data_IF_713253504570
#
_entry.id   IF_713253504570
#
_cell.length_a   1.000
_cell.length_b   1.000
_cell.length_c   1.000
_cell.angle_alpha   90.00
_cell.angle_beta   90.00
_cell.angle_gamma   90.00
#
_symmetry.space_group_name_H-M   'P 1'
#
loop_
_entity.id
_entity.type
_entity.pdbx_description
1 polymer ?
#
# COMPACT_ATOMS: atom_id res chain seq x y z
N UNK A 1 17.06 16.71 -17.04
CA UNK A 1 15.31 16.95 -16.92
C UNK A 1 15.17 15.61 -15.11
N UNK A 2 15.35 15.08 -14.44
CA UNK A 2 14.62 14.77 -13.42
C UNK A 2 13.22 14.42 -13.08
N UNK A 3 12.70 13.48 -14.29
CA UNK A 3 10.98 12.88 -13.94
C UNK A 3 11.31 12.01 -12.51
N UNK A 4 10.26 13.18 -11.88
CA UNK A 4 9.98 12.45 -10.32
C UNK A 4 8.78 12.09 -10.88
N UNK A 5 8.67 10.52 -10.35
CA UNK A 5 7.63 9.63 -10.12
C UNK A 5 6.93 9.78 -8.99
N UNK A 6 5.80 10.59 -8.80
CA UNK A 6 5.19 10.71 -7.87
C UNK A 6 4.40 9.47 -7.06
N UNK A 7 4.48 8.78 -6.26
CA UNK A 7 3.04 7.74 -5.93
C UNK A 7 2.50 8.76 -5.34
N UNK A 8 0.82 7.98 -5.92
CA UNK A 8 0.38 8.68 -5.13
C UNK A 8 -0.29 7.91 -4.09
N UNK A 9 -0.38 8.80 -3.01
CA UNK A 9 -1.03 7.85 -1.52
C UNK A 9 -2.08 7.51 -1.58
N UNK A 10 -2.28 6.29 -0.68
CA UNK A 10 -3.45 5.72 -0.32
C UNK A 10 -4.58 6.69 0.68
N UNK A 11 -5.26 7.09 -0.11
CA UNK A 11 -6.52 8.35 0.51
C UNK A 11 -7.60 7.63 0.85
N UNK A 12 -8.67 8.39 2.37
CA UNK A 12 -9.46 7.69 2.31
C UNK A 12 -9.49 7.16 4.21
N UNK A 13 -10.43 7.70 4.54
CA UNK A 13 -10.11 8.38 5.79
C UNK A 13 -11.55 7.02 7.20
N UNK A 14 -12.12 5.89 6.30
CA UNK A 14 -12.84 4.95 6.76
C UNK A 14 -12.25 4.39 7.68
N UNK A 15 -12.91 3.17 8.58
CA UNK A 15 -12.32 2.54 9.34
C UNK A 15 -11.58 1.24 9.12
N UNK A 16 -12.68 0.82 7.50
CA UNK A 16 -11.59 0.01 6.64
C UNK A 16 -10.26 0.43 6.04
N UNK A 17 -10.23 1.66 5.90
CA UNK A 17 -8.95 2.11 5.37
C UNK A 17 -7.77 2.49 6.24
N UNK A 18 -7.83 2.52 7.72
CA UNK A 18 -7.70 2.86 8.73
C UNK A 18 -7.01 0.79 8.76
N UNK A 19 -7.97 0.08 9.26
CA UNK A 19 -7.61 -1.10 9.12
C UNK A 19 -6.30 -1.93 8.10
N UNK A 20 -6.60 -1.24 6.82
CA UNK A 20 -6.18 -1.96 6.00
C UNK A 20 -4.61 -0.81 6.12
N UNK A 21 -4.53 0.30 6.41
CA UNK A 21 -3.63 0.81 6.95
C UNK A 21 -2.36 -0.13 7.77
N UNK A 22 -2.98 -0.16 8.72
CA UNK A 22 -2.33 -1.38 9.98
C UNK A 22 -1.83 -2.34 9.53
N UNK A 23 -2.39 -3.10 8.55
CA UNK A 23 -2.03 -3.95 8.34
C UNK A 23 -0.93 -4.40 7.53
N UNK A 24 -0.98 -3.05 6.26
CA UNK A 24 0.28 -2.97 5.73
C UNK A 24 1.48 -2.53 6.49
N UNK A 25 1.71 -2.12 7.90
CA UNK A 25 2.31 -1.42 8.25
C UNK A 25 3.12 -2.68 9.21
N UNK A 26 2.14 -3.56 9.51
CA UNK A 26 2.36 -4.62 9.98
C UNK A 26 3.62 -5.81 9.43
N UNK A 27 2.39 -6.41 7.98
CA UNK A 27 3.26 -7.41 7.24
C UNK A 27 4.38 -6.55 6.45
N UNK A 28 4.66 -5.23 6.30
CA UNK A 28 6.11 -4.54 5.65
C UNK A 28 7.16 -4.75 6.47
N UNK A 29 6.90 -4.82 7.98
CA UNK A 29 7.63 -5.46 8.78
C UNK A 29 8.76 -5.99 8.51
N UNK A 30 8.05 -7.41 7.74
CA UNK A 30 8.19 -8.82 7.44
C UNK A 30 9.09 -9.52 6.61
N UNK A 31 9.21 -10.72 6.18
CA UNK A 31 9.91 -11.06 4.99
C UNK A 31 8.95 -11.58 4.54
N UNK A 32 7.72 -11.78 4.86
CA UNK A 32 6.64 -12.79 4.20
C UNK A 32 6.29 -12.36 2.86
N UNK A 33 5.70 -13.27 1.65
CA UNK A 33 5.08 -12.69 0.73
C UNK A 33 3.86 -12.39 0.76
N UNK A 34 3.97 -11.24 0.12
CA UNK A 34 2.03 -10.19 0.46
C UNK A 34 1.37 -10.93 -0.74
N UNK A 35 0.03 -11.44 -0.46
CA UNK A 35 -0.74 -11.54 -1.59
C UNK A 35 -2.03 -10.33 -1.58
N UNK A 36 -2.22 -9.59 -2.65
CA UNK A 36 -3.26 -8.29 -2.18
C UNK A 36 -4.07 -8.69 -3.13
N UNK A 37 -5.72 -8.68 -2.90
CA UNK A 37 -7.14 -8.88 -3.56
C UNK A 37 -7.74 -8.19 -3.98
N UNK A 38 -8.67 -8.28 -4.81
CA UNK A 38 -9.56 -6.87 -5.11
C UNK A 38 -9.96 -6.92 -6.68
N UNK A 39 -11.00 -6.25 -6.50
CA UNK A 39 -11.37 -5.87 -7.88
C UNK A 39 -10.76 -5.00 -9.04
N UNK A 40 -11.00 -4.91 -10.10
CA UNK A 40 -9.67 -4.10 -11.32
C UNK A 40 -10.73 -2.50 -10.81
N UNK A 41 -9.04 -1.66 -10.73
CA UNK A 41 -9.55 -0.57 -10.22
C UNK A 41 -9.80 0.29 -8.85
N UNK A 42 -9.60 -1.19 -7.91
CA UNK A 42 -9.58 -0.58 -6.66
C UNK A 42 -8.16 0.02 -5.89
N UNK A 43 -7.08 0.06 -6.62
CA UNK A 43 -5.59 0.85 -6.36
C UNK A 43 -5.07 -0.49 -5.47
N UNK A 44 -5.07 -1.47 -5.79
CA UNK A 44 -4.26 -2.20 -5.55
C UNK A 44 -2.74 -2.00 -5.66
N UNK A 45 -2.42 -1.40 -6.64
CA UNK A 45 -1.02 -1.03 -6.87
C UNK A 45 -0.35 0.11 -5.68
N UNK A 46 -1.41 0.81 -5.22
CA UNK A 46 -1.39 1.55 -4.55
C UNK A 46 -1.14 1.19 -3.03
N UNK A 47 -1.48 0.21 -2.76
CA UNK A 47 -1.34 -1.17 -1.70
C UNK A 47 0.09 -1.59 -2.02
N UNK A 48 0.30 -2.24 -2.60
CA UNK A 48 1.70 -2.75 -2.70
C UNK A 48 3.13 -1.35 -3.13
N UNK A 49 2.95 -0.86 -3.33
CA UNK A 49 3.70 0.37 -3.44
C UNK A 49 4.28 0.80 -1.95
N UNK A 50 2.87 0.67 -1.18
CA UNK A 50 2.96 1.54 0.24
C UNK A 50 3.26 0.27 0.91
N UNK A 51 3.17 -0.51 0.90
CA UNK A 51 4.14 -2.21 1.86
C UNK A 51 5.72 -1.99 1.63
N UNK A 52 5.65 -1.53 0.08
CA UNK A 52 7.34 -1.67 -0.43
C UNK A 52 8.62 -0.47 0.15
N UNK A 53 7.39 0.43 0.26
CA UNK A 53 8.30 1.84 0.81
C UNK A 53 8.18 1.48 2.03
N UNK A 54 7.32 0.81 3.02
CA UNK A 54 7.80 0.61 4.30
C UNK A 54 8.44 -0.42 4.84
N UNK A 55 8.62 -1.61 3.76
CA UNK A 55 9.72 -2.66 4.29
C UNK A 55 11.03 -1.99 3.90
N UNK A 56 11.21 -0.83 3.24
CA UNK A 56 12.67 -0.46 2.80
C UNK A 56 13.32 -0.14 4.50
#
# INVERSE_FOLDING_TARGET
MIITVKSQPLIGNSDLMQDLRHNIEMVAKTHATVLILGNTGTGKELVAQQVHLLSA
#
